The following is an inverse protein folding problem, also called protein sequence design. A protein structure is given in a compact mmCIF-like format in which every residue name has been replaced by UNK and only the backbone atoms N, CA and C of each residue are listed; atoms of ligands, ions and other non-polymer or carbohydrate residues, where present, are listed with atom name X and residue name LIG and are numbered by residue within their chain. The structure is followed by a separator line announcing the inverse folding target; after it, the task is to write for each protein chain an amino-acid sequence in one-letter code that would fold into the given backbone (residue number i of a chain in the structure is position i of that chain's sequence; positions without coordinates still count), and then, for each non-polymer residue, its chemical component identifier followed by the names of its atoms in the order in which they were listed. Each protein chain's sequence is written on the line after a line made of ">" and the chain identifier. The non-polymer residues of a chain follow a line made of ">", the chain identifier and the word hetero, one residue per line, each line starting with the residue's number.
data_IF_287673108606
#
_entry.id   IF_287673108606
#
_cell.length_a   1.000
_cell.length_b   1.000
_cell.length_c   1.000
_cell.angle_alpha   90.00
_cell.angle_beta   90.00
_cell.angle_gamma   90.00
#
_symmetry.space_group_name_H-M   'P 1'
#
loop_
_entity.id
_entity.type
_entity.pdbx_description
1 polymer ?
#
# COMPACT_ATOMS: atom_id res chain seq x y z
N UNK A 1 3.19 -9.85 -4.71
CA UNK A 1 2.22 -10.86 -5.73
C UNK A 1 1.28 -10.29 -6.26
N UNK A 2 1.22 -9.74 -7.69
CA UNK A 2 -0.39 -9.41 -8.35
C UNK A 2 -1.30 -10.82 -8.36
N UNK A 3 -1.81 -11.12 -7.54
CA UNK A 3 -3.13 -11.85 -7.34
C UNK A 3 -4.36 -11.29 -7.66
N UNK A 4 -4.61 -10.72 -8.91
CA UNK A 4 -6.18 -10.22 -9.03
C UNK A 4 -7.21 -10.46 -7.79
N UNK A 5 -7.04 -11.71 -7.53
CA UNK A 5 -7.66 -12.31 -6.45
C UNK A 5 -8.04 -11.82 -4.86
N UNK A 6 -6.15 -11.26 -4.86
CA UNK A 6 -6.00 -10.94 -3.41
C UNK A 6 -6.08 -9.27 -3.27
N UNK A 7 -6.58 -8.31 -2.43
CA UNK A 7 -6.50 -7.62 -2.06
C UNK A 7 -6.66 -7.23 -0.78
N UNK A 8 -4.87 -6.25 -0.43
CA UNK A 8 -4.25 -5.88 0.43
C UNK A 8 -5.01 -4.48 1.12
N UNK A 9 -5.18 -4.21 1.89
CA UNK A 9 -5.75 -2.74 2.87
C UNK A 9 -4.26 -2.73 4.04
N UNK A 10 -3.68 -1.37 3.66
CA UNK A 10 -2.31 -1.08 4.72
C UNK A 10 -3.06 -0.18 5.73
N UNK A 11 -2.53 -0.18 6.97
CA UNK A 11 -2.58 0.34 7.96
C UNK A 11 -1.21 0.45 8.76
N UNK A 12 -0.97 1.81 9.62
CA UNK A 12 -0.21 1.92 10.71
C UNK A 12 -0.54 2.03 11.56
N UNK A 13 -0.55 1.43 12.65
CA UNK A 13 -1.08 1.41 14.04
C UNK A 13 0.22 1.37 14.86
N UNK A 14 -0.29 1.89 16.23
CA UNK A 14 0.65 1.92 17.47
C UNK A 14 -0.18 0.77 18.51
N UNK A 15 1.07 -0.33 18.30
CA UNK A 15 0.71 -1.75 18.90
C UNK A 15 2.06 -1.75 19.93
N UNK A 16 2.15 -2.82 20.98
CA UNK A 16 3.11 -3.13 21.65
C UNK A 16 4.19 -2.82 21.15
N UNK A 17 5.72 -2.48 21.66
CA UNK A 17 7.05 -2.23 20.92
C UNK A 17 7.47 -3.56 20.64
N UNK A 18 7.23 -4.73 21.58
CA UNK A 18 7.95 -6.32 21.36
C UNK A 18 6.80 -6.99 20.62
N UNK A 19 6.01 -6.34 20.05
CA UNK A 19 4.65 -7.21 19.12
C UNK A 19 5.67 -6.91 17.76
N UNK A 20 5.19 -7.81 16.81
CA UNK A 20 5.45 -7.87 15.24
C UNK A 20 5.52 -6.88 14.72
N UNK A 21 6.90 -6.56 13.92
CA UNK A 21 6.52 -5.35 13.31
C UNK A 21 5.42 -5.23 12.36
N UNK A 22 5.20 -6.42 11.49
CA UNK A 22 4.28 -6.57 10.88
C UNK A 22 3.39 -7.69 10.86
N UNK A 23 1.70 -7.05 11.10
CA UNK A 23 0.62 -8.43 11.12
C UNK A 23 0.08 -7.80 9.84
N UNK A 24 -0.66 -9.58 9.69
CA UNK A 24 -1.62 -9.50 8.64
C UNK A 24 -2.65 -10.61 8.79
N UNK A 25 -3.83 -9.77 8.94
CA UNK A 25 -5.35 -10.61 9.23
C UNK A 25 -6.19 -10.32 8.21
N UNK A 26 -7.13 -11.16 8.22
CA UNK A 26 -7.81 -11.31 7.17
C UNK A 26 -9.17 -11.33 7.91
N UNK A 27 -10.59 -10.70 7.24
CA UNK A 27 -11.89 -11.07 8.03
C UNK A 27 -12.04 -12.17 7.84
N UNK A 28 -12.61 -12.54 9.28
CA UNK A 28 -13.12 -14.17 10.15
C UNK A 28 -14.32 -14.57 9.20
N UNK A 29 -15.21 -13.53 9.13
CA UNK A 29 -16.40 -13.90 8.62
C UNK A 29 -15.85 -14.86 6.74
N UNK A 30 -15.54 -13.72 6.46
CA UNK A 30 -14.93 -14.15 4.93
C UNK A 30 -14.44 -15.13 4.70
N UNK A 31 -13.44 -15.58 5.77
CA UNK A 31 -12.67 -16.90 5.75
C UNK A 31 -13.33 -17.81 5.68
N UNK A 32 -14.21 -18.11 6.90
CA UNK A 32 -15.47 -19.13 7.11
C UNK A 32 -16.45 -19.19 6.23
N UNK A 33 -16.81 -18.10 5.09
CA UNK A 33 -17.82 -18.39 4.35
C UNK A 33 -17.27 -19.25 2.91
N UNK A 34 -15.99 -18.81 2.66
CA UNK A 34 -15.02 -19.37 1.71
C UNK A 34 -14.85 -20.82 2.01
N UNK A 35 -14.40 -21.22 3.25
CA UNK A 35 -14.27 -22.28 3.73
C UNK A 35 -15.59 -23.66 3.69
N UNK A 36 -16.42 -22.93 4.13
CA UNK A 36 -17.78 -23.28 4.10
C UNK A 36 -18.49 -23.89 2.31
N UNK A 37 -17.98 -22.94 1.78
CA UNK A 37 -18.30 -22.79 0.20
C UNK A 37 -17.30 -23.56 -0.38
N UNK A 38 -16.37 -24.11 -0.24
CA UNK A 38 -15.14 -24.99 -0.42
C UNK A 38 -15.70 -26.41 -0.38
N UNK A 39 -16.59 -26.87 0.97
CA UNK A 39 -17.40 -28.12 1.20
C UNK A 39 -18.48 -27.93 0.89
N UNK A 40 -19.51 -27.07 0.58
CA UNK A 40 -20.83 -26.57 0.00
C UNK A 40 -21.27 -27.10 -1.62
N UNK A 41 -21.72 -27.82 -2.40
CA UNK A 41 -22.19 -27.78 -3.47
C UNK A 41 -23.73 -26.97 -3.80
N UNK A 42 -23.62 -25.93 -4.06
CA UNK A 42 -24.70 -24.58 -4.29
C UNK A 42 -24.16 -23.59 -4.90
N UNK A 43 -25.20 -22.75 -5.20
CA UNK A 43 -24.94 -21.66 -6.47
C UNK A 43 -23.97 -20.83 -5.55
N UNK A 44 -24.40 -20.65 -3.71
CA UNK A 44 -23.95 -19.73 -2.80
C UNK A 44 -22.63 -19.84 -3.12
N UNK A 45 -22.09 -20.98 -2.75
CA UNK A 45 -20.57 -21.85 -2.96
C UNK A 45 -19.75 -21.37 -3.94
N UNK A 46 -20.53 -21.31 -5.18
CA UNK A 46 -19.59 -20.60 -6.43
C UNK A 46 -19.60 -19.41 -6.19
N UNK A 47 -20.33 -18.30 -5.54
CA UNK A 47 -20.32 -16.76 -5.50
C UNK A 47 -19.21 -16.49 -4.06
N UNK A 48 -19.03 -17.43 -3.47
CA UNK A 48 -18.12 -17.08 -2.10
C UNK A 48 -16.48 -17.40 -2.99
N UNK A 49 -16.42 -18.47 -3.59
CA UNK A 49 -15.22 -18.93 -3.80
C UNK A 49 -14.54 -18.28 -4.90
N UNK A 50 -15.62 -17.10 -5.81
CA UNK A 50 -15.36 -16.30 -6.23
C UNK A 50 -14.91 -14.71 -5.56
N UNK A 51 -15.39 -14.56 -4.82
CA UNK A 51 -15.00 -13.35 -4.40
C UNK A 51 -13.42 -13.48 -3.80
N UNK A 52 -12.77 -11.46 -4.16
CA UNK A 52 -11.19 -11.86 -3.76
C UNK A 52 -11.71 -12.18 -1.92
N UNK A 53 -9.90 -12.41 -1.83
CA UNK A 53 -9.52 -12.32 -0.83
C UNK A 53 -9.49 -10.70 0.08
N UNK A 54 -9.58 -10.34 0.69
CA UNK A 54 -9.32 -9.27 1.55
C UNK A 54 -8.23 -9.42 2.95
N UNK A 55 -7.15 -8.86 2.77
CA UNK A 55 -6.47 -9.08 3.85
C UNK A 55 -5.64 -7.40 4.29
N UNK A 56 -5.95 -7.25 5.71
CA UNK A 56 -5.45 -5.93 6.41
C UNK A 56 -3.68 -6.80 7.17
N UNK A 57 -2.77 -5.93 5.90
CA UNK A 57 -1.68 -5.23 6.44
C UNK A 57 -1.04 -4.51 7.51
N UNK A 58 -1.07 -4.78 9.34
CA UNK A 58 -1.25 -3.50 9.72
C UNK A 58 0.56 -3.62 10.45
N UNK A 59 0.91 -2.12 10.17
CA UNK A 59 2.78 -1.90 10.17
C UNK A 59 2.48 -1.51 12.03
N UNK A 60 3.16 -2.22 12.42
CA UNK A 60 3.44 -1.40 14.10
C UNK A 60 4.57 -0.39 14.39
N UNK A 61 3.73 0.78 14.23
CA UNK A 61 4.72 2.14 14.24
C UNK A 61 5.54 2.03 15.51
N UNK A 62 5.32 1.41 16.78
CA UNK A 62 6.06 1.80 18.22
C UNK A 62 7.31 0.44 17.65
N UNK A 63 7.20 -0.34 17.13
CA UNK A 63 8.43 -1.76 16.77
C UNK A 63 9.64 -0.65 16.33
N UNK A 64 10.28 -1.33 17.17
CA UNK A 64 12.31 -0.90 16.69
C UNK A 64 12.74 -0.92 15.42
N UNK A 65 12.35 -2.08 14.70
CA UNK A 65 12.97 -2.42 13.73
C UNK A 65 12.22 -1.07 12.52
N UNK A 66 10.98 -1.56 12.78
CA UNK A 66 9.98 -0.22 11.88
C UNK A 66 10.66 1.17 12.06
N UNK A 67 11.01 1.78 13.30
CA UNK A 67 11.23 2.93 13.48
C UNK A 67 12.66 2.99 12.83
N UNK A 68 13.61 2.16 12.83
CA UNK A 68 15.12 2.15 12.06
C UNK A 68 14.72 1.89 11.11
N UNK A 69 14.13 1.11 10.15
CA UNK A 69 13.67 1.45 8.43
C UNK A 69 13.14 3.01 8.54
N UNK A 70 12.11 3.13 9.01
CA UNK A 70 12.04 4.64 8.77
C UNK A 70 12.68 6.01 9.01
N UNK A 71 14.05 5.77 9.74
CA UNK A 71 15.23 6.77 10.14
C UNK A 71 15.95 6.39 9.11
N UNK A 72 16.31 5.33 8.71
CA UNK A 72 17.06 5.06 7.39
C UNK A 72 16.43 5.60 5.97
N UNK A 73 15.48 5.62 5.46
CA UNK A 73 14.15 5.97 4.43
C UNK A 73 14.72 7.46 4.59
N UNK A 74 14.12 8.00 5.69
CA UNK A 74 14.08 9.76 6.19
C UNK A 74 15.80 10.24 6.02
N UNK A 75 17.19 9.53 6.39
CA UNK A 75 18.18 9.88 6.14
C UNK A 75 18.65 9.59 4.80
N UNK A 76 18.24 8.96 3.63
CA UNK A 76 18.49 8.02 2.68
C UNK A 76 17.91 9.17 1.65
N UNK A 77 16.72 9.35 1.53
CA UNK A 77 15.73 9.67 0.71
C UNK A 77 14.97 11.32 1.52
N UNK A 78 14.68 11.26 2.55
CA UNK A 78 14.12 12.32 3.01
C UNK A 78 13.79 13.82 2.36
N UNK A 79 14.91 13.91 1.75
CA UNK A 79 14.96 15.44 1.39
C UNK A 79 14.15 15.39 -0.46
N UNK A 80 14.21 14.55 -0.77
CA UNK A 80 13.85 14.13 -2.39
C UNK A 80 12.92 13.84 -2.15
N UNK A 81 11.76 13.15 -1.59
CA UNK A 81 10.71 12.88 -0.78
C UNK A 81 9.98 13.93 -0.60
N UNK A 82 10.31 15.01 0.80
CA UNK A 82 10.05 16.43 1.24
C UNK A 82 9.61 17.37 -0.75
N UNK A 83 10.79 17.09 -1.50
CA UNK A 83 10.30 18.23 -2.78
C UNK A 83 9.44 17.46 -3.40
N UNK A 84 8.93 16.30 -3.60
CA UNK A 84 7.82 15.75 -4.05
C UNK A 84 6.88 16.32 -3.88
N UNK A 85 6.88 15.51 -2.14
CA UNK A 85 5.26 16.19 -1.56
C UNK A 85 5.43 17.78 -1.84
N UNK A 86 6.32 18.74 -0.88
CA UNK A 86 5.84 20.32 -1.42
C UNK A 86 5.23 20.65 -2.70
N UNK A 87 5.35 19.95 -4.05
CA UNK A 87 5.42 19.96 -5.24
C UNK A 87 3.70 19.79 -5.58
N UNK A 88 3.61 17.94 -4.78
CA UNK A 88 1.83 18.28 -4.78
C UNK A 88 1.29 18.90 -4.06
N UNK A 89 1.46 19.61 -2.54
CA UNK A 89 1.07 20.33 -2.10
C UNK A 89 0.81 21.88 -2.62
N UNK A 90 1.45 21.88 -3.37
CA UNK A 90 1.35 23.29 -4.54
C UNK A 90 0.38 23.27 -5.07
N UNK A 91 0.62 22.03 -5.84
CA UNK A 91 -0.34 21.61 -7.27
C UNK A 91 -1.88 21.71 -6.66
N UNK A 92 -1.84 20.54 -5.49
CA UNK A 92 -3.23 21.00 -4.60
C UNK A 92 -4.03 22.07 -4.18
N UNK A 93 -3.16 22.88 -3.83
CA UNK A 93 -3.61 24.22 -3.29
C UNK A 93 -3.85 25.01 -4.56
N UNK A 94 -3.19 25.30 -5.47
CA UNK A 94 -3.96 25.46 -6.75
C UNK A 94 -4.96 25.19 -7.49
N UNK A 95 -5.29 23.99 -7.49
CA UNK A 95 -6.32 23.67 -7.68
C UNK A 95 -7.83 23.55 -6.73
N UNK A 96 -6.81 23.81 -5.80
CA UNK A 96 -8.42 24.04 -5.07
C UNK A 96 -8.50 25.81 -5.16
N UNK A 97 -7.71 26.66 -5.01
CA UNK A 97 -7.97 27.80 -5.35
C UNK A 97 -8.83 28.32 -6.84
N UNK A 98 -8.30 26.97 -7.86
CA UNK A 98 -8.85 27.20 -9.25
C UNK A 98 -10.64 26.88 -9.03
N UNK A 99 -10.88 25.71 -8.21
CA UNK A 99 -12.16 25.53 -8.06
C UNK A 99 -13.14 26.22 -6.57
N UNK A 100 -12.43 27.11 -6.10
CA UNK A 100 -12.54 28.55 -5.24
C UNK A 100 -13.75 29.17 -6.24
N UNK A 101 -12.52 29.36 -7.43
CA UNK A 101 -12.86 30.55 -8.72
C UNK A 101 -14.32 30.45 -9.35
N UNK A 102 -14.32 28.57 -9.69
CA UNK A 102 -15.68 28.06 -10.49
C UNK A 102 -16.07 27.68 -9.64
N UNK A 103 -16.61 27.81 -8.57
CA UNK A 103 -17.87 27.35 -7.48
C UNK A 103 -18.96 28.02 -8.15
N UNK A 104 -19.69 26.93 -7.69
CA UNK A 104 -21.19 27.22 -8.29
C UNK A 104 -21.44 27.15 -9.86
N UNK A 105 -20.77 26.65 -10.49
CA UNK A 105 -20.69 26.56 -12.20
C UNK A 105 -20.82 25.55 -11.94
N UNK A 106 -21.86 24.74 -12.57
CA UNK A 106 -22.09 23.63 -13.36
C UNK A 106 -21.16 23.10 -14.57
N UNK A 107 -20.53 21.51 -14.73
CA UNK A 107 -19.67 21.30 -15.42
C UNK A 107 -19.62 21.78 -17.13
N UNK A 108 -21.06 22.21 -17.47
CA UNK A 108 -21.60 22.73 -18.25
C UNK A 108 -21.34 23.85 -18.86
N UNK A 109 -21.22 24.61 -17.35
CA UNK A 109 -21.48 26.02 -17.54
C UNK A 109 -19.56 26.65 -17.43
N UNK A 110 -18.89 25.58 -17.22
CA UNK A 110 -17.19 25.94 -17.64
C UNK A 110 -17.09 26.42 -18.92
N UNK A 111 -16.16 27.15 -19.12
CA UNK A 111 -15.52 27.53 -20.47
C UNK A 111 -14.38 26.47 -21.07
N UNK A 112 -14.27 26.54 -22.32
CA UNK A 112 -12.85 25.47 -23.14
C UNK A 112 -11.77 25.84 -22.02
N UNK A 113 -11.45 26.92 -21.81
CA UNK A 113 -10.37 27.44 -21.00
C UNK A 113 -10.41 26.68 -19.42
N UNK A 114 -11.09 27.16 -18.60
CA UNK A 114 -11.32 26.50 -17.28
C UNK A 114 -11.22 24.67 -17.09
N UNK A 115 -12.50 24.48 -18.35
CA UNK A 115 -12.12 22.45 -18.37
C UNK A 115 -10.49 22.26 -18.96
N UNK A 116 -9.67 23.16 -19.50
CA UNK A 116 -8.34 22.82 -19.46
C UNK A 116 -7.42 22.79 -18.64
N UNK A 117 -7.77 23.92 -18.20
CA UNK A 117 -6.98 24.16 -16.51
C UNK A 117 -7.51 23.02 -15.42
N UNK A 118 -9.06 22.84 -15.19
CA UNK A 118 -9.03 21.77 -14.53
C UNK A 118 -8.31 20.85 -14.87
N UNK A 119 -8.29 19.73 -16.18
CA UNK A 119 -7.61 18.85 -16.62
C UNK A 119 -5.57 18.90 -16.24
N UNK A 120 -5.62 20.17 -16.62
CA UNK A 120 -4.02 19.73 -16.64
C UNK A 120 -3.34 20.25 -15.55
N UNK A 121 -4.09 20.52 -14.14
CA UNK A 121 -3.84 20.55 -12.76
C UNK A 121 -4.04 19.30 -12.44
N UNK A 122 -5.37 18.57 -12.59
CA UNK A 122 -5.58 16.85 -12.26
C UNK A 122 -4.48 16.32 -12.67
N UNK A 123 -4.07 16.47 -13.71
CA UNK A 123 -3.04 15.27 -14.42
C UNK A 123 -2.07 15.53 -14.03
N UNK A 124 -1.52 17.01 -13.93
CA UNK A 124 -0.46 17.45 -12.91
C UNK A 124 -0.07 17.02 -11.54
N UNK A 125 -1.14 17.03 -10.36
CA UNK A 125 -1.09 15.97 -9.44
C UNK A 125 -1.12 14.34 -9.52
N UNK A 126 -1.62 13.86 -10.73
CA UNK A 126 -1.92 12.21 -10.56
C UNK A 126 -0.04 12.47 -11.04
N UNK A 127 0.10 12.83 -11.94
CA UNK A 127 1.78 12.45 -12.55
C UNK A 127 2.44 12.34 -11.01
N UNK A 128 2.84 13.84 -10.24
CA UNK A 128 3.61 14.05 -8.99
C UNK A 128 3.50 12.82 -8.04
N UNK A 129 2.04 12.75 -7.64
CA UNK A 129 1.50 11.00 -6.85
C UNK A 129 2.45 9.80 -7.80
N UNK A 130 1.81 9.87 -9.02
CA UNK A 130 2.88 8.46 -9.32
C UNK A 130 4.14 8.60 -9.50
N UNK A 131 4.44 9.60 -9.81
CA UNK A 131 6.49 9.72 -9.21
C UNK A 131 6.73 9.39 -8.01
N UNK A 132 6.45 10.50 -6.75
CA UNK A 132 6.29 9.60 -5.41
C UNK A 132 6.14 7.91 -5.13
N UNK A 133 5.01 7.73 -5.61
CA UNK A 133 4.58 6.06 -5.40
C UNK A 133 5.14 5.13 -6.42
N UNK A 134 6.38 5.91 -7.22
CA UNK A 134 7.33 5.16 -8.22
C UNK A 134 8.70 5.02 -6.92
N UNK A 135 9.30 6.17 -6.55
CA UNK A 135 10.24 6.38 -5.83
C UNK A 135 10.09 5.69 -4.07
N UNK A 136 9.08 5.67 -3.81
CA UNK A 136 8.78 4.59 -2.36
C UNK A 136 8.25 3.16 -2.51
N UNK A 137 7.77 2.87 -3.85
CA UNK A 137 8.11 1.26 -4.37
C UNK A 137 9.49 0.64 -4.49
N UNK A 138 10.40 1.55 -5.07
CA UNK A 138 11.99 1.55 -5.74
C UNK A 138 12.33 1.10 -4.29
N UNK A 139 12.06 2.04 -3.57
CA UNK A 139 12.93 2.57 -1.78
C UNK A 139 12.60 1.34 -1.31
N UNK A 140 11.40 0.91 -1.36
CA UNK A 140 10.72 -0.12 -0.06
C UNK A 140 11.50 -1.70 -0.89
N UNK A 141 11.09 -1.51 -2.42
CA UNK A 141 11.53 -3.31 -3.28
C UNK A 141 12.91 -3.39 -3.11
N UNK A 142 14.05 -2.52 -2.99
CA UNK A 142 15.48 -2.57 -2.48
C UNK A 142 15.67 -2.93 -1.13
N UNK A 143 14.64 -2.51 -0.02
CA UNK A 143 15.14 -2.63 1.34
C UNK A 143 14.79 -4.22 1.62
N UNK A 144 16.18 -4.88 1.87
CA UNK A 144 15.95 -6.10 2.26
C UNK A 144 15.14 -6.46 4.11
N UNK A 145 15.19 -5.36 4.84
CA UNK A 145 14.99 -5.95 5.95
C UNK A 145 13.10 -5.31 6.05
N UNK A 146 12.31 -4.44 5.39
CA UNK A 146 11.32 -4.80 4.42
C UNK A 146 10.82 -5.94 4.18
N UNK A 147 11.45 -6.37 2.87
CA UNK A 147 10.92 -7.82 2.42
C UNK A 147 11.17 -8.55 3.14
N UNK A 148 11.79 -9.08 4.58
CA UNK A 148 12.01 -9.78 5.45
C UNK A 148 10.58 -9.63 6.19
N UNK A 149 10.68 -8.65 6.85
CA UNK A 149 9.60 -9.01 7.82
C UNK A 149 7.86 -8.89 7.00
N UNK A 150 8.10 -8.04 5.82
CA UNK A 150 6.61 -8.91 5.36
C UNK A 150 6.45 -10.20 4.83
N UNK A 151 7.89 -11.05 4.52
CA UNK A 151 7.60 -12.19 4.39
C UNK A 151 7.65 -12.95 5.45
N UNK A 152 7.89 -12.77 6.72
CA UNK A 152 7.65 -13.16 7.75
C UNK A 152 6.51 -13.33 8.42
N UNK A 153 5.61 -12.25 8.12
CA UNK A 153 4.27 -11.83 8.57
C UNK A 153 3.56 -12.81 7.13
N UNK A 154 3.49 -12.75 5.98
CA UNK A 154 2.81 -13.66 4.89
C UNK A 154 3.13 -15.44 5.56
N UNK A 155 4.47 -15.75 5.76
CA UNK A 155 4.68 -16.96 6.65
C UNK A 155 4.19 -17.25 7.62
N UNK A 156 3.84 -16.31 8.69
CA UNK A 156 2.98 -16.64 9.43
C UNK A 156 1.44 -17.08 9.68
N UNK A 157 0.90 -16.31 8.49
CA UNK A 157 -0.19 -16.73 7.70
C UNK A 157 -0.52 -17.44 6.78
N UNK A 158 0.96 -18.39 6.45
CA UNK A 158 0.60 -19.95 5.84
C UNK A 158 0.95 -19.05 4.13
N UNK A 159 0.45 -17.30 3.90
CA UNK A 159 0.57 -17.32 2.67
C UNK A 159 1.51 -17.03 1.99
N UNK A 160 3.29 -17.41 2.04
CA UNK A 160 4.30 -17.24 1.82
C UNK A 160 4.62 -18.64 1.31
N UNK A 161 4.31 -18.51 0.02
CA UNK A 161 4.93 -20.40 -0.65
C UNK A 161 5.49 -20.56 -1.77
N UNK A 162 6.38 -21.50 -2.17
CA UNK A 162 7.05 -22.11 -3.60
C UNK A 162 8.20 -20.79 -3.48
N UNK A 163 8.54 -20.25 -4.41
CA UNK A 163 9.64 -19.44 -4.49
C UNK A 163 9.52 -18.34 -3.93
N UNK A 164 8.82 -18.10 -3.53
CA UNK A 164 8.68 -16.46 -2.38
C UNK A 164 9.65 -17.05 -0.63
N UNK A 165 9.11 -18.35 -1.12
CA UNK A 165 9.21 -18.81 0.35
C UNK A 165 10.69 -19.62 0.13
N UNK A 166 11.43 -19.82 -1.17
CA UNK A 166 12.82 -20.33 -0.84
C UNK A 166 13.83 -18.85 -0.81
N UNK A 167 13.48 -17.56 -1.40
CA UNK A 167 14.17 -16.40 -1.54
C UNK A 167 14.29 -15.86 -0.08
N UNK A 168 12.72 -16.27 0.39
CA UNK A 168 12.61 -14.95 1.98
C UNK A 168 14.35 -16.68 2.69
N UNK A 169 13.88 -17.97 2.62
CA UNK A 169 15.01 -18.70 3.59
C UNK A 169 16.07 -18.22 3.16
N UNK A 170 17.13 -18.16 1.76
CA UNK A 170 17.76 -17.78 1.34
C UNK A 170 18.38 -16.11 2.41
N UNK A 171 17.64 -15.29 1.96
CA UNK A 171 17.81 -14.02 2.79
C UNK A 171 17.88 -13.85 4.15
N UNK A 172 17.04 -14.82 4.68
CA UNK A 172 17.57 -14.83 6.22
C UNK A 172 18.68 -15.80 6.47
N UNK A 173 19.31 -16.33 5.79
CA UNK A 173 20.46 -17.60 6.19
C UNK A 173 21.67 -16.21 5.67
N UNK A 174 21.61 -15.20 4.84
CA UNK A 174 22.56 -13.93 4.48
C UNK A 174 22.45 -13.04 5.38
N UNK A 175 21.11 -12.95 6.70
CA UNK A 175 21.33 -11.89 7.40
C UNK A 175 21.85 -12.09 8.70
N UNK A 176 22.27 -13.90 9.01
CA UNK A 176 22.47 -14.53 10.25
C UNK A 176 24.36 -14.45 9.90
N UNK A 177 24.48 -14.53 8.88
CA UNK A 177 26.32 -14.55 8.07
C UNK A 177 26.86 -13.69 8.65
N UNK A 178 26.12 -12.30 9.10
CA UNK A 178 26.41 -10.86 9.04
C UNK A 178 26.73 -10.59 10.47
#
# INVERSE_FOLDING_TARGET
>A
PKDEKIHYNISFEAMAADAAPVVITQNEFMRRMKEMAAISSGGMSQFYSQMPDNFTIAVNGNNPIVIDILADVEKSYGDKLKTITKKIDAAVAEERRFDEVVKGKKEEELTPEEKSTREELSKKIVTLRDERDTRLREIGGENKLVKQIIDLALLSNGLLKGKNLTEFIQRSISLIEK
#
